data_IF_021108765858
#
_entry.id   IF_021108765858
#
_cell.length_a   1.000
_cell.length_b   1.000
_cell.length_c   1.000
_cell.angle_alpha   90.00
_cell.angle_beta   90.00
_cell.angle_gamma   90.00
#
_symmetry.space_group_name_H-M   'P 1'
#
loop_
_entity.id
_entity.type
_entity.pdbx_description
1 polymer ?
#
# COMPACT_ATOMS: atom_id res chain seq x y z
N UNK A 1 -1.01 -8.99 -13.87
CA UNK A 1 -1.51 -7.75 -13.39
C UNK A 1 -1.19 -6.15 -14.09
N UNK A 2 -2.20 -5.65 -14.53
CA UNK A 2 -1.92 -4.59 -14.82
C UNK A 2 -1.71 -3.35 -13.24
N UNK A 3 -0.41 -3.08 -13.35
CA UNK A 3 0.35 -2.84 -11.69
C UNK A 3 -0.88 -1.27 -11.87
N UNK A 4 -1.12 -0.27 -12.24
CA UNK A 4 -1.65 0.81 -12.14
C UNK A 4 -3.32 -0.23 -11.45
N UNK A 5 -4.23 -0.64 -12.22
CA UNK A 5 -5.23 -1.66 -11.18
C UNK A 5 -5.05 -2.47 -10.19
N UNK A 6 -3.67 -2.44 -10.11
CA UNK A 6 -3.32 -3.75 -8.52
C UNK A 6 -3.53 -2.23 -7.70
N UNK A 7 -3.00 -0.81 -8.08
CA UNK A 7 -2.66 0.00 -7.06
C UNK A 7 -3.88 0.37 -6.44
N UNK A 8 -4.88 0.67 -7.53
CA UNK A 8 -6.31 1.52 -7.42
C UNK A 8 -7.17 0.55 -6.65
N UNK A 9 -7.40 -0.71 -6.82
CA UNK A 9 -7.71 -1.76 -6.03
C UNK A 9 -7.77 -2.05 -5.21
N UNK A 10 -6.38 -1.66 -4.73
CA UNK A 10 -5.87 -2.37 -3.16
C UNK A 10 -5.31 -0.89 -2.24
N UNK A 11 -6.06 0.28 -2.60
CA UNK A 11 -5.74 1.51 -1.87
C UNK A 11 -6.14 1.47 -0.26
N UNK A 12 -7.30 0.49 -0.61
CA UNK A 12 -8.18 0.71 1.11
C UNK A 12 -7.19 -0.07 1.84
N UNK A 13 -6.62 -0.85 1.53
CA UNK A 13 -5.35 -1.96 2.45
C UNK A 13 -4.66 -1.17 3.31
N UNK A 14 -4.00 0.31 2.23
CA UNK A 14 -2.97 0.93 2.50
C UNK A 14 -3.83 2.02 4.33
N UNK A 15 -5.01 2.25 3.74
CA UNK A 15 -5.83 3.08 5.40
C UNK A 15 -5.90 1.83 6.53
N UNK A 16 -5.90 0.44 5.86
CA UNK A 16 -6.12 -0.35 6.63
C UNK A 16 -4.96 -0.79 7.86
N UNK A 17 -3.51 -0.71 7.22
CA UNK A 17 -2.23 -0.69 7.61
C UNK A 17 -1.66 0.21 8.23
N UNK A 18 -2.48 1.53 7.66
CA UNK A 18 -1.86 3.18 7.78
C UNK A 18 -2.47 3.15 9.09
N UNK A 19 -3.75 3.33 10.05
CA UNK A 19 -4.68 3.22 10.88
C UNK A 19 -3.57 2.77 12.65
N UNK A 20 -2.69 1.06 11.77
CA UNK A 20 -2.33 0.40 13.67
C UNK A 20 -1.37 1.33 13.92
N UNK A 21 -0.41 2.55 12.82
CA UNK A 21 0.79 3.42 13.20
C UNK A 21 0.29 4.91 13.97
N UNK A 22 -1.41 5.15 13.46
CA UNK A 22 -1.38 6.17 14.19
C UNK A 22 -0.61 6.41 15.66
N UNK A 23 -0.97 7.80 16.14
CA UNK A 23 -0.79 7.90 17.79
C UNK A 23 1.12 7.88 18.10
N UNK A 24 1.78 8.11 17.41
CA UNK A 24 3.59 7.51 17.12
C UNK A 24 3.67 8.56 16.82
N UNK A 25 3.34 10.32 17.27
CA UNK A 25 3.60 11.32 16.21
C UNK A 25 3.97 11.70 14.98
N UNK A 26 3.41 10.98 13.80
CA UNK A 26 3.76 11.20 12.65
C UNK A 26 2.15 11.26 11.84
N UNK A 27 1.50 12.12 11.12
CA UNK A 27 0.72 12.71 10.57
C UNK A 27 -0.27 11.51 9.73
N UNK A 28 -1.04 11.17 10.19
CA UNK A 28 -1.68 9.81 9.28
C UNK A 28 -1.53 10.42 7.77
N UNK A 29 -1.65 11.39 7.55
CA UNK A 29 -1.27 11.58 5.58
C UNK A 29 -0.28 11.28 5.16
N UNK A 30 0.89 11.09 6.02
CA UNK A 30 2.56 10.90 5.81
C UNK A 30 2.23 9.80 6.01
N UNK A 31 1.58 8.91 6.76
CA UNK A 31 1.91 7.50 7.09
C UNK A 31 1.04 6.81 6.13
N UNK A 32 0.00 7.49 5.02
CA UNK A 32 -0.53 7.01 3.97
C UNK A 32 0.01 7.16 2.97
N UNK A 33 0.65 8.33 2.69
CA UNK A 33 1.39 8.61 1.34
C UNK A 33 2.62 7.41 1.69
N UNK A 34 3.52 7.31 2.76
CA UNK A 34 4.15 6.46 2.40
C UNK A 34 4.02 5.00 2.03
N UNK A 35 2.84 4.44 2.45
CA UNK A 35 2.17 2.96 2.44
C UNK A 35 1.59 3.20 0.83
N UNK A 36 1.16 4.35 0.32
CA UNK A 36 1.13 4.05 -1.10
C UNK A 36 2.01 4.41 -1.91
N UNK A 37 2.93 4.19 -1.62
CA UNK A 37 4.80 4.47 -2.07
C UNK A 37 4.93 3.35 -2.28
N UNK A 38 4.90 2.51 -0.84
CA UNK A 38 5.09 1.19 -0.77
C UNK A 38 4.19 -0.16 -1.72
N UNK A 39 3.14 0.44 -2.17
CA UNK A 39 2.15 -0.34 -2.36
C UNK A 39 2.20 -0.31 -3.47
N UNK A 40 2.95 0.75 -4.45
CA UNK A 40 3.29 1.05 -6.00
C UNK A 40 4.19 0.27 -6.33
N UNK A 41 5.25 -0.02 -5.54
CA UNK A 41 6.61 -0.76 -5.55
C UNK A 41 6.23 -2.30 -5.55
N UNK A 42 5.31 -2.68 -4.34
CA UNK A 42 4.83 -4.08 -4.41
C UNK A 42 4.50 -4.34 -5.41
N UNK A 43 3.33 -3.86 -6.10
CA UNK A 43 2.46 -3.99 -7.61
C UNK A 43 3.54 -4.33 -8.24
N UNK A 44 4.39 -3.15 -8.53
CA UNK A 44 5.53 -3.81 -10.21
C UNK A 44 6.38 -4.82 -10.02
N UNK A 45 6.43 -5.38 -8.63
CA UNK A 45 7.47 -6.33 -8.33
C UNK A 45 6.78 -7.37 -7.73
N UNK A 46 5.62 -7.43 -7.77
CA UNK A 46 4.81 -9.28 -7.42
C UNK A 46 4.32 -9.58 -8.84
N UNK A 47 4.72 -11.08 -8.15
CA UNK A 47 4.88 -12.04 -9.04
C UNK A 47 3.50 -13.57 -9.08
N UNK A 48 2.93 -13.45 -9.91
CA UNK A 48 1.94 -13.91 -9.48
C UNK A 48 1.79 -15.54 -9.85
N UNK A 49 3.01 -15.91 -10.55
CA UNK A 49 3.61 -17.42 -10.41
C UNK A 49 3.82 -17.81 -8.83
N UNK A 50 4.63 -17.03 -8.66
CA UNK A 50 4.57 -17.64 -6.75
C UNK A 50 3.54 -18.35 -5.65
N UNK A 51 2.24 -18.24 -6.24
CA UNK A 51 1.26 -19.08 -5.68
C UNK A 51 0.79 -18.39 -3.82
N UNK A 52 0.69 -16.91 -4.11
CA UNK A 52 0.93 -16.24 -3.23
C UNK A 52 -0.30 -15.25 -3.48
#
# INVERSE_FOLDING_TARGET
>A
MDSEKAVRDNIGLVHACARRFRGRGIEYDDLFQAGCLGLVKAAGSFDESRGV
#
